data_IF_889172432089
#
_entry.id   IF_889172432089
#
_cell.length_a   1.000
_cell.length_b   1.000
_cell.length_c   1.000
_cell.angle_alpha   90.00
_cell.angle_beta   90.00
_cell.angle_gamma   90.00
#
_symmetry.space_group_name_H-M   'P 1'
#
loop_
_entity.id
_entity.type
_entity.pdbx_description
1 polymer ?
#
# COMPACT_ATOMS: atom_id res chain seq x y z
N UNK A 1 2.92 -8.52 7.56
CA UNK A 1 2.80 -6.96 7.63
C UNK A 1 2.87 -6.21 6.48
N UNK A 2 3.01 -6.62 5.24
CA UNK A 2 3.40 -5.63 4.11
C UNK A 2 1.74 -6.28 3.38
N UNK A 3 1.65 -7.81 3.40
CA UNK A 3 0.14 -8.04 2.80
C UNK A 3 -0.95 -7.48 3.64
N UNK A 4 -0.74 -7.39 4.99
CA UNK A 4 -1.67 -6.54 5.79
C UNK A 4 -1.68 -5.03 4.97
N UNK A 5 -0.93 -4.36 5.03
CA UNK A 5 -0.70 -2.75 4.37
C UNK A 5 -1.43 -3.09 2.79
N UNK A 6 -1.20 -3.90 2.35
CA UNK A 6 -1.90 -4.39 0.96
C UNK A 6 -3.33 -4.21 0.93
N UNK A 7 -3.52 -5.17 1.72
CA UNK A 7 -5.07 -5.54 1.80
C UNK A 7 -5.97 -4.21 2.57
N UNK A 8 -5.56 -3.27 3.50
CA UNK A 8 -5.72 -2.31 3.41
C UNK A 8 -6.06 -1.23 2.34
N UNK A 9 -4.75 -1.45 1.28
CA UNK A 9 -5.32 -0.27 0.23
C UNK A 9 -5.95 -0.59 -0.58
N UNK A 10 -6.43 -1.97 -0.96
CA UNK A 10 -6.74 -2.92 -1.90
C UNK A 10 -8.38 -2.59 -1.30
N UNK A 11 -8.44 -3.24 -0.42
CA UNK A 11 -10.24 -3.45 0.19
C UNK A 11 -10.67 -2.31 0.67
N UNK A 12 -9.72 -1.42 0.49
CA UNK A 12 -10.67 0.68 1.14
C UNK A 12 -10.79 0.37 2.70
N UNK A 13 -10.76 -0.76 3.34
CA UNK A 13 -11.10 -0.98 4.87
C UNK A 13 -10.11 0.11 6.04
N UNK A 14 -11.09 0.38 6.66
CA UNK A 14 -10.25 1.07 7.95
C UNK A 14 -9.41 0.25 8.70
N UNK A 15 -7.97 0.51 9.35
CA UNK A 15 -7.32 -0.44 9.90
C UNK A 15 -7.61 -0.95 10.99
N UNK A 16 -8.89 -0.33 11.71
CA UNK A 16 -9.84 -1.25 12.63
C UNK A 16 -9.97 -2.86 12.18
N UNK A 17 -10.19 -2.68 10.60
CA UNK A 17 -11.22 -3.79 10.41
C UNK A 17 -9.82 -4.98 9.78
N UNK A 18 -8.71 -4.74 10.01
CA UNK A 18 -7.84 -5.50 9.76
C UNK A 18 -8.05 -7.05 10.39
N UNK A 19 -8.00 -7.79 9.73
CA UNK A 19 -8.32 -9.54 10.05
C UNK A 19 -7.34 -9.37 11.30
N UNK A 20 -7.49 -10.56 12.09
CA UNK A 20 -6.12 -11.14 12.81
C UNK A 20 -5.64 -11.80 12.49
N UNK A 21 -5.77 -12.47 11.67
CA UNK A 21 -5.20 -13.77 10.41
C UNK A 21 -3.94 -12.84 9.77
N UNK A 22 -3.52 -11.75 9.95
CA UNK A 22 -2.06 -11.15 9.40
C UNK A 22 -1.18 -11.39 10.41
N UNK A 23 -1.61 -11.49 11.89
CA UNK A 23 -0.52 -11.32 13.06
C UNK A 23 -0.07 -10.42 13.04
N UNK A 24 -0.21 -9.18 13.08
CA UNK A 24 -0.24 -7.36 13.13
C UNK A 24 -1.03 -7.08 13.66
N UNK A 25 -1.09 -6.18 14.73
CA UNK A 25 -1.76 -5.20 14.75
C UNK A 25 -1.56 -3.75 13.94
N UNK A 26 -3.30 -3.37 13.96
CA UNK A 26 -3.81 -2.28 13.08
C UNK A 26 -2.61 -1.35 13.52
N UNK A 27 -2.23 -0.78 14.44
CA UNK A 27 -1.36 0.39 15.24
C UNK A 27 0.06 0.14 13.98
N UNK A 28 0.17 -0.90 14.34
CA UNK A 28 1.53 -1.40 13.89
C UNK A 28 1.32 -1.62 12.39
N UNK A 29 0.74 -2.23 11.80
CA UNK A 29 0.62 -2.06 10.22
C UNK A 29 0.18 -0.24 9.92
N UNK A 30 -0.18 0.54 10.89
CA UNK A 30 -0.11 2.01 10.24
C UNK A 30 0.65 2.66 10.31
N UNK A 31 1.49 2.33 11.71
CA UNK A 31 2.95 3.11 11.64
C UNK A 31 4.14 2.62 10.53
N UNK A 32 4.04 1.80 10.24
CA UNK A 32 4.87 0.83 8.89
C UNK A 32 4.33 1.94 7.75
N UNK A 33 3.07 2.20 7.35
CA UNK A 33 2.44 2.62 6.37
C UNK A 33 2.69 3.96 5.85
N UNK A 34 2.74 4.64 7.33
CA UNK A 34 3.23 5.93 7.84
C UNK A 34 5.00 6.08 6.98
N UNK A 35 5.50 5.27 7.64
CA UNK A 35 7.02 5.12 7.84
C UNK A 35 7.40 5.14 6.16
N UNK A 36 6.90 3.99 5.33
CA UNK A 36 6.95 3.94 4.22
C UNK A 36 6.52 4.76 3.39
N UNK A 37 5.61 5.83 3.43
CA UNK A 37 4.72 6.77 2.85
C UNK A 37 5.80 8.19 2.65
N UNK A 38 6.42 8.39 4.08
CA UNK A 38 7.67 9.52 4.25
C UNK A 38 8.86 8.89 3.32
N UNK A 39 9.31 7.65 3.39
CA UNK A 39 10.57 7.20 2.85
C UNK A 39 10.14 6.92 1.12
N UNK A 40 9.31 7.40 0.68
CA UNK A 40 8.69 7.95 -0.81
C UNK A 40 8.61 6.12 -1.25
N UNK A 41 8.35 5.05 -0.40
CA UNK A 41 8.44 3.80 -1.19
C UNK A 41 7.40 4.00 -2.23
N UNK A 42 5.98 4.53 -1.77
CA UNK A 42 4.83 4.12 -3.07
C UNK A 42 5.13 4.46 -4.07
N UNK A 43 6.17 5.90 -4.62
CA UNK A 43 6.66 6.34 -6.13
C UNK A 43 7.83 5.47 -6.33
N UNK A 44 8.62 4.82 -5.65
CA UNK A 44 9.95 4.11 -6.01
C UNK A 44 9.01 2.55 -6.48
N UNK A 45 8.21 1.91 -5.76
CA UNK A 45 7.31 0.65 -6.27
C UNK A 45 6.41 0.99 -7.51
N UNK A 46 5.98 2.08 -7.51
CA UNK A 46 5.35 2.58 -8.73
C UNK A 46 6.18 2.39 -9.94
N UNK A 47 7.34 3.17 -10.11
CA UNK A 47 8.26 2.90 -11.25
C UNK A 47 9.18 1.59 -11.13
N UNK A 48 9.51 0.97 -10.49
CA UNK A 48 9.67 -0.55 -10.53
C UNK A 48 8.90 -0.97 -10.98
N UNK A 49 7.12 -1.44 -10.48
CA UNK A 49 6.36 -2.00 -11.36
C UNK A 49 6.20 -1.92 -12.68
N UNK A 50 5.95 -0.12 -13.10
CA UNK A 50 5.90 0.22 -14.52
C UNK A 50 7.08 -0.31 -15.44
N UNK A 51 8.11 -0.52 -15.01
CA UNK A 51 9.66 -0.13 -15.18
C UNK A 51 9.27 -2.13 -15.76
N UNK A 52 9.01 -3.28 -14.48
CA UNK A 52 9.13 -4.85 -14.75
C UNK A 52 7.33 -4.83 -15.95
N UNK A 53 6.60 -4.35 -15.34
CA UNK A 53 5.52 -4.82 -16.22
C UNK A 53 5.12 -4.12 -17.39
N UNK A 54 5.76 -2.81 -17.80
CA UNK A 54 6.04 -2.33 -19.02
C UNK A 54 6.52 -3.50 -20.16
N UNK A 55 7.50 -4.10 -19.41
CA UNK A 55 8.52 -5.21 -20.08
C UNK A 55 7.48 -6.47 -20.27
N UNK A 56 6.22 -6.70 -19.66
CA UNK A 56 5.70 -8.20 -19.34
C UNK A 56 3.88 -7.60 -19.67
N UNK A 57 3.56 -6.46 -19.81
CA UNK A 57 2.37 -6.19 -20.19
C UNK A 57 1.06 -6.02 -19.20
N UNK A 58 1.37 -6.32 -17.98
CA UNK A 58 0.92 -6.51 -17.05
C UNK A 58 0.04 -5.58 -15.59
N UNK A 59 0.26 -4.40 -16.57
CA UNK A 59 0.17 -3.02 -15.35
C UNK A 59 -1.07 -2.63 -14.51
N UNK A 60 -2.02 -3.97 -14.48
CA UNK A 60 -3.14 -3.38 -14.13
C UNK A 60 -3.39 -3.27 -12.36
N UNK A 61 -2.78 -4.50 -11.94
CA UNK A 61 -3.36 -4.61 -10.34
C UNK A 61 -2.33 -3.96 -9.81
N UNK A 62 -0.43 -3.88 -10.29
CA UNK A 62 0.25 -3.01 -9.13
C UNK A 62 -0.06 -1.78 -9.13
N UNK A 63 -0.59 -0.86 -10.51
CA UNK A 63 -0.86 0.23 -10.05
C UNK A 63 -1.66 0.73 -9.45
N UNK A 64 -2.87 -0.20 -9.60
CA UNK A 64 -4.22 -0.38 -8.38
C UNK A 64 -3.68 0.11 -7.12
N UNK A 65 -3.17 -1.01 -6.75
CA UNK A 65 -2.67 -1.12 -5.40
C UNK A 65 -1.62 0.25 -5.01
N UNK A 66 -0.92 0.78 -5.96
CA UNK A 66 0.34 1.73 -5.35
C UNK A 66 -0.80 3.19 -5.40
N UNK A 67 -1.94 3.28 -6.49
CA UNK A 67 -2.69 4.67 -6.54
C UNK A 67 -3.72 4.66 -5.38
N UNK A 68 -4.44 3.56 -5.05
CA UNK A 68 -5.11 3.30 -3.88
C UNK A 68 -4.09 3.75 -1.97
N UNK A 69 -2.55 3.34 -2.72
CA UNK A 69 -1.70 3.93 -1.48
C UNK A 69 -1.16 5.62 -1.57
N UNK A 70 -1.13 5.69 -2.47
CA UNK A 70 -0.89 7.23 -2.76
C UNK A 70 -2.38 7.99 -2.43
N UNK A 71 -3.39 7.28 -2.73
CA UNK A 71 -4.59 8.22 -2.44
C UNK A 71 -4.73 8.67 -0.39
N UNK A 72 -4.81 7.22 0.07
CA UNK A 72 -4.19 6.56 1.39
C UNK A 72 -3.24 7.96 1.82
N UNK A 73 -2.34 7.54 1.43
CA UNK A 73 -1.17 8.84 1.68
C UNK A 73 -1.66 10.15 1.59
N UNK A 74 -2.19 10.59 0.65
CA UNK A 74 -2.68 12.16 0.79
C UNK A 74 -3.72 12.38 1.82
N UNK A 75 -4.29 11.54 2.25
CA UNK A 75 -5.53 11.89 2.93
C UNK A 75 -5.30 11.98 4.34
N UNK A 76 -4.17 10.99 4.98
CA UNK A 76 -3.38 10.76 5.87
C UNK A 76 -2.71 12.17 6.74
N UNK A 77 -2.54 13.00 5.72
CA UNK A 77 -1.73 13.88 6.27
C UNK A 77 -2.62 15.65 6.82
N UNK A 78 -3.58 15.49 7.15
CA UNK A 78 -4.80 16.32 7.46
C UNK A 78 -5.00 16.48 9.46
#
# INVERSE_FOLDING_TARGET
MFTAVVYMLTSGCAWRHLPPTFGTSPATAHRRFTVWTEAGLWRRLHRAVLDELGARGEVDWTSAIVDAASVRAQRGDR
#
